data_IF_263819224782
#
_entry.id   IF_263819224782
#
_cell.length_a   1.000
_cell.length_b   1.000
_cell.length_c   1.000
_cell.angle_alpha   90.00
_cell.angle_beta   90.00
_cell.angle_gamma   90.00
#
_symmetry.space_group_name_H-M   'P 1'
#
loop_
_entity.id
_entity.type
_entity.pdbx_description
1 polymer ?
#
# COMPACT_ATOMS: atom_id res chain seq x y z
N UNK A 1 -27.51 -48.11 7.72
CA UNK A 1 -27.59 -47.45 6.54
C UNK A 1 -26.59 -46.60 5.58
N UNK A 2 -25.86 -47.40 4.74
CA UNK A 2 -24.80 -47.08 4.19
C UNK A 2 -25.18 -45.31 3.46
N UNK A 3 -24.64 -44.06 3.99
CA UNK A 3 -24.95 -42.73 3.59
C UNK A 3 -24.41 -42.61 1.91
N UNK A 4 -25.15 -42.51 1.35
CA UNK A 4 -25.05 -42.42 -0.57
C UNK A 4 -24.04 -40.88 -0.01
N UNK A 5 -22.87 -41.14 -0.91
CA UNK A 5 -21.38 -40.37 -0.43
C UNK A 5 -21.88 -39.12 -1.40
N UNK A 6 -23.05 -38.04 -1.08
CA UNK A 6 -22.89 -36.94 -1.54
C UNK A 6 -21.85 -35.88 -2.16
N UNK A 7 -21.77 -35.67 -3.65
CA UNK A 7 -21.30 -35.21 -4.09
C UNK A 7 -20.64 -33.74 -3.92
N UNK A 8 -19.77 -33.38 -3.89
CA UNK A 8 -19.62 -31.80 -3.71
C UNK A 8 -19.39 -31.54 -2.43
N UNK A 9 -19.55 -32.50 -1.57
CA UNK A 9 -19.68 -32.24 -0.07
C UNK A 9 -18.04 -32.69 0.37
N UNK A 10 -17.73 -31.95 1.49
CA UNK A 10 -16.78 -32.48 2.77
C UNK A 10 -16.93 -32.04 4.37
N UNK A 11 -16.15 -32.96 4.83
CA UNK A 11 -16.46 -32.60 6.66
C UNK A 11 -14.94 -31.81 6.92
N UNK A 12 -15.10 -30.20 7.67
CA UNK A 12 -14.00 -29.70 8.30
C UNK A 12 -13.87 -30.19 9.58
N UNK A 13 -12.75 -30.56 10.08
CA UNK A 13 -12.48 -30.33 11.27
C UNK A 13 -13.23 -31.58 12.38
N UNK A 14 -13.92 -32.63 11.35
CA UNK A 14 -15.01 -33.73 11.81
C UNK A 14 -16.49 -33.05 12.15
N UNK A 15 -16.39 -31.99 12.29
CA UNK A 15 -17.49 -31.27 12.72
C UNK A 15 -18.45 -30.60 11.88
N UNK A 16 -18.67 -30.22 10.81
CA UNK A 16 -19.43 -29.40 10.37
C UNK A 16 -19.17 -29.45 8.84
N UNK A 17 -20.21 -29.49 7.68
CA UNK A 17 -20.44 -30.26 6.59
C UNK A 17 -19.84 -28.98 5.60
N UNK A 18 -19.64 -28.90 4.92
CA UNK A 18 -19.83 -27.60 3.62
C UNK A 18 -20.17 -28.09 1.92
N UNK A 19 -19.93 -27.28 1.45
CA UNK A 19 -20.57 -27.26 -0.17
C UNK A 19 -19.42 -26.97 -0.79
N UNK A 20 -18.46 -27.47 -1.95
CA UNK A 20 -17.30 -26.99 -3.01
C UNK A 20 -18.06 -27.03 -4.37
N UNK A 21 -18.27 -26.28 -4.86
CA UNK A 21 -18.58 -26.24 -6.68
C UNK A 21 -18.65 -25.46 -7.09
N UNK A 22 -18.21 -24.92 -8.46
CA UNK A 22 -18.49 -23.36 -9.25
C UNK A 22 -17.65 -22.19 -8.85
N UNK A 23 -16.39 -22.14 -7.78
CA UNK A 23 -16.19 -21.22 -6.84
C UNK A 23 -17.07 -21.04 -5.85
N UNK A 24 -18.45 -21.70 -5.71
CA UNK A 24 -19.42 -21.48 -4.16
C UNK A 24 -18.23 -22.52 -3.25
N UNK A 25 -17.96 -21.77 -1.98
CA UNK A 25 -17.37 -22.58 -0.44
C UNK A 25 -17.88 -22.19 0.46
N UNK A 26 -19.40 -23.15 1.36
CA UNK A 26 -20.01 -22.32 2.05
C UNK A 26 -20.30 -23.60 2.98
N UNK A 27 -20.94 -23.57 4.14
CA UNK A 27 -20.89 -24.45 5.29
C UNK A 27 -22.53 -24.73 4.89
N UNK A 28 -22.58 -26.02 4.92
CA UNK A 28 -24.25 -27.15 4.86
C UNK A 28 -24.81 -26.83 6.38
N UNK A 29 -25.91 -25.87 6.89
CA UNK A 29 -26.25 -26.71 8.19
C UNK A 29 -26.69 -28.52 8.17
N UNK A 30 -26.70 -28.73 9.48
CA UNK A 30 -27.01 -30.30 9.94
C UNK A 30 -25.81 -31.01 9.28
N UNK A 31 -26.61 -32.30 9.54
CA UNK A 31 -25.92 -33.11 8.38
C UNK A 31 -27.06 -34.07 7.42
N UNK A 32 -26.25 -34.68 6.68
CA UNK A 32 -26.22 -35.77 5.49
C UNK A 32 -27.85 -36.77 5.88
N UNK A 33 -28.86 -36.60 5.62
CA UNK A 33 -30.23 -37.26 6.11
C UNK A 33 -31.37 -36.18 6.57
N UNK A 34 -30.87 -35.00 7.10
CA UNK A 34 -31.78 -33.70 7.56
C UNK A 34 -32.20 -32.96 6.31
N UNK A 35 -33.78 -32.55 6.53
CA UNK A 35 -34.47 -32.31 5.96
C UNK A 35 -33.42 -30.57 5.23
N UNK A 36 -32.85 -30.03 5.93
CA UNK A 36 -32.21 -28.49 6.29
C UNK A 36 -30.84 -28.46 5.38
N UNK A 37 -30.50 -29.82 5.57
CA UNK A 37 -29.18 -30.46 5.06
C UNK A 37 -29.52 -30.26 3.14
N UNK A 38 -30.64 -31.45 3.09
CA UNK A 38 -30.65 -31.00 1.87
C UNK A 38 -30.78 -30.09 1.44
N UNK A 39 -32.01 -29.23 1.65
CA UNK A 39 -32.47 -28.30 1.14
C UNK A 39 -31.30 -26.82 0.65
N UNK A 40 -30.44 -26.98 1.57
CA UNK A 40 -29.28 -26.03 1.46
C UNK A 40 -28.31 -26.82 0.40
N UNK A 41 -28.30 -27.66 0.12
CA UNK A 41 -27.66 -28.61 -0.74
C UNK A 41 -27.86 -28.75 -2.23
N UNK A 42 -29.24 -28.54 -2.31
CA UNK A 42 -29.90 -28.56 -3.30
C UNK A 42 -29.57 -26.86 -3.91
N UNK A 43 -29.89 -26.04 -2.78
CA UNK A 43 -29.75 -24.81 -3.42
C UNK A 43 -29.06 -24.34 -4.23
N UNK A 44 -27.77 -24.96 -3.51
CA UNK A 44 -26.11 -24.97 -3.61
C UNK A 44 -25.46 -25.57 -4.90
N UNK A 45 -26.06 -26.45 -5.10
CA UNK A 45 -26.01 -27.78 -6.59
C UNK A 45 -26.60 -26.92 -7.08
N UNK A 46 -27.87 -26.47 -7.63
CA UNK A 46 -28.71 -25.69 -8.55
C UNK A 46 -27.48 -24.16 -8.84
N UNK A 47 -27.75 -23.50 -8.03
CA UNK A 47 -26.62 -22.59 -7.86
C UNK A 47 -25.03 -22.69 -8.91
N UNK A 48 -24.49 -23.71 -8.37
CA UNK A 48 -23.05 -24.33 -9.04
C UNK A 48 -23.56 -24.37 -10.85
N UNK A 49 -24.39 -25.46 -10.89
CA UNK A 49 -24.94 -25.35 -12.08
C UNK A 49 -25.64 -24.49 -12.91
N UNK A 50 -25.66 -23.38 -12.64
CA UNK A 50 -26.35 -21.93 -13.45
C UNK A 50 -25.25 -21.34 -13.91
N UNK A 51 -24.81 -21.96 -15.31
CA UNK A 51 -24.17 -21.32 -16.12
C UNK A 51 -24.26 -19.50 -15.86
N UNK A 52 -23.06 -19.01 -15.79
CA UNK A 52 -22.71 -17.87 -15.73
C UNK A 52 -23.44 -17.11 -16.63
N UNK A 53 -24.50 -16.43 -16.74
CA UNK A 53 -25.10 -15.53 -17.71
C UNK A 53 -23.96 -14.65 -18.81
N UNK A 54 -24.42 -14.89 -20.12
CA UNK A 54 -23.27 -14.61 -20.98
C UNK A 54 -23.17 -12.63 -20.61
N UNK A 55 -21.90 -12.19 -20.45
CA UNK A 55 -21.75 -10.86 -20.30
C UNK A 55 -22.02 -9.98 -21.24
N UNK A 56 -22.95 -9.42 -21.17
CA UNK A 56 -23.17 -8.34 -22.56
C UNK A 56 -21.75 -7.41 -22.84
N UNK A 57 -21.59 -7.52 -24.00
CA UNK A 57 -20.78 -6.67 -24.74
C UNK A 57 -20.38 -5.74 -24.80
N UNK A 58 -21.76 -4.99 -24.40
CA UNK A 58 -21.71 -3.57 -24.28
C UNK A 58 -21.77 -2.95 -22.90
N UNK A 59 -21.85 -3.68 -21.83
CA UNK A 59 -21.90 -3.78 -20.41
C UNK A 59 -20.48 -2.66 -19.85
N UNK A 60 -20.53 -2.13 -18.97
CA UNK A 60 -19.42 -2.01 -18.07
C UNK A 60 -18.78 -3.01 -17.56
N UNK A 61 -19.27 -3.94 -16.74
CA UNK A 61 -18.64 -5.46 -16.37
C UNK A 61 -17.58 -5.84 -17.64
N UNK A 62 -18.47 -6.19 -18.79
CA UNK A 62 -17.34 -6.36 -19.72
C UNK A 62 -16.16 -5.79 -20.45
N UNK A 63 -16.12 -4.41 -20.31
CA UNK A 63 -15.33 -2.97 -20.27
C UNK A 63 -14.00 -3.33 -19.31
N UNK A 64 -14.62 -3.37 -17.60
CA UNK A 64 -13.94 -3.78 -16.56
C UNK A 64 -13.15 -5.68 -17.27
N UNK A 65 -13.56 -6.52 -17.74
CA UNK A 65 -12.97 -7.21 -18.19
C UNK A 65 -12.30 -7.11 -19.01
N UNK A 66 -12.37 -6.53 -20.23
CA UNK A 66 -11.38 -6.43 -21.59
C UNK A 66 -9.74 -6.02 -20.99
N UNK A 67 -10.17 -4.36 -19.98
CA UNK A 67 -9.30 -3.61 -19.37
C UNK A 67 -8.64 -4.93 -18.35
N UNK A 68 -8.86 -5.85 -17.63
CA UNK A 68 -8.05 -6.46 -16.83
C UNK A 68 -7.22 -7.38 -17.45
N UNK A 69 -7.53 -7.92 -18.90
CA UNK A 69 -7.05 -8.72 -20.03
C UNK A 69 -6.12 -7.91 -20.70
N UNK A 70 -6.03 -6.95 -20.39
CA UNK A 70 -5.23 -5.85 -22.08
C UNK A 70 -3.75 -5.80 -21.50
N UNK A 71 -2.69 -5.36 -22.18
CA UNK A 71 -1.40 -5.22 -22.09
C UNK A 71 -1.08 -4.44 -21.31
N UNK A 72 -1.73 -3.42 -21.43
CA UNK A 72 -1.66 -2.21 -20.62
C UNK A 72 -1.69 -2.26 -19.01
N UNK A 73 -2.86 -2.73 -18.67
CA UNK A 73 -3.43 -3.50 -16.88
C UNK A 73 -2.13 -4.33 -17.07
N UNK A 74 -1.85 -5.46 -17.49
CA UNK A 74 -0.58 -6.60 -17.15
C UNK A 74 0.96 -5.99 -17.24
N UNK A 75 1.05 -4.97 -18.25
CA UNK A 75 2.46 -3.99 -17.65
C UNK A 75 2.36 -3.54 -16.41
N UNK A 76 1.22 -2.96 -15.95
CA UNK A 76 1.63 -2.37 -14.62
C UNK A 76 1.99 -3.13 -13.30
N UNK A 77 2.44 -2.42 -12.48
CA UNK A 77 3.43 -3.30 -11.21
C UNK A 77 2.54 -4.05 -10.44
N UNK A 78 2.62 -4.98 -9.98
CA UNK A 78 1.68 -5.87 -9.48
C UNK A 78 0.76 -5.16 -8.20
N UNK A 79 1.66 -4.25 -7.07
CA UNK A 79 0.63 -3.37 -6.44
C UNK A 79 -0.38 -2.78 -6.79
N UNK A 80 -0.25 -1.70 -7.79
CA UNK A 80 -1.10 -1.62 -8.66
C UNK A 80 -2.11 -2.27 -9.42
N UNK A 81 -1.36 -3.42 -10.11
CA UNK A 81 -2.70 -4.43 -10.31
C UNK A 81 -3.90 -4.25 -8.99
N UNK A 82 -3.58 -4.63 -7.77
CA UNK A 82 -4.16 -5.32 -7.31
C UNK A 82 -4.61 -3.85 -5.79
N UNK A 83 -4.00 -2.48 -6.21
CA UNK A 83 -4.92 -1.51 -5.74
C UNK A 83 -5.83 -0.92 -6.85
N UNK A 84 -5.46 -1.12 -7.75
CA UNK A 84 -6.81 -0.69 -9.47
C UNK A 84 -7.75 -2.20 -9.39
N UNK A 85 -7.66 -3.25 -9.18
CA UNK A 85 -8.47 -4.19 -9.03
C UNK A 85 -9.44 -4.21 -7.66
N UNK A 86 -8.76 -3.60 -6.63
CA UNK A 86 -9.74 -3.58 -5.65
C UNK A 86 -10.91 -2.24 -5.72
N UNK A 87 -10.38 -1.64 -6.50
CA UNK A 87 -11.52 -0.73 -6.96
C UNK A 87 -12.75 -0.94 -8.47
N UNK A 88 -11.99 -1.62 -8.83
CA UNK A 88 -12.66 -2.57 -10.69
C UNK A 88 -13.59 -3.36 -9.86
N UNK A 89 -13.27 -4.10 -8.06
CA UNK A 89 -14.01 -5.07 -7.93
C UNK A 89 -15.44 -4.14 -7.33
N UNK A 90 -15.03 -2.99 -6.52
CA UNK A 90 -16.16 -2.05 -6.39
C UNK A 90 -17.37 -1.92 -7.68
N UNK A 91 -16.42 -1.38 -8.53
CA UNK A 91 -17.04 -1.04 -9.57
C UNK A 91 -18.29 -2.25 -10.16
N UNK A 92 -17.53 -3.45 -10.26
CA UNK A 92 -18.39 -4.59 -11.14
C UNK A 92 -19.16 -5.13 -10.11
N UNK A 93 -19.87 -4.68 -8.76
CA UNK A 93 -20.46 -5.41 -7.46
C UNK A 93 -21.61 -4.30 -7.62
N UNK A 94 -21.22 -2.90 -7.84
CA UNK A 94 -22.40 -1.96 -8.29
C UNK A 94 -23.22 -2.07 -9.89
N UNK A 95 -24.74 -1.94 -9.18
CA UNK A 95 -25.93 -1.86 -10.69
C UNK A 95 -24.88 -0.49 -11.87
N UNK A 96 -24.37 -0.17 -11.49
CA UNK A 96 -22.86 0.39 -12.60
C UNK A 96 -22.75 -0.39 -13.97
N UNK A 97 -21.98 -1.92 -13.14
CA UNK A 97 -21.31 -2.85 -13.88
C UNK A 97 -22.71 -3.41 -14.47
N UNK A 98 -23.61 -3.74 -15.22
CA UNK A 98 -24.72 -3.65 -16.15
C UNK A 98 -25.24 -2.58 -17.23
N UNK A 99 -24.79 -1.38 -16.57
CA UNK A 99 -24.54 -0.45 -17.95
C UNK A 99 -24.51 -0.76 -18.70
N UNK A 100 -24.42 -0.28 -20.18
CA UNK A 100 -23.55 0.15 -21.40
C UNK A 100 -22.48 0.92 -21.04
N UNK A 101 -21.63 0.50 -21.64
CA UNK A 101 -20.31 1.58 -21.20
C UNK A 101 -20.33 2.64 -21.67
N UNK A 102 -20.93 2.54 -22.90
CA UNK A 102 -20.97 4.08 -23.93
C UNK A 102 -21.95 5.08 -23.50
N UNK A 103 -22.90 4.71 -22.35
CA UNK A 103 -24.26 5.24 -21.76
C UNK A 103 -23.63 5.98 -20.48
N UNK A 104 -22.75 5.57 -19.55
CA UNK A 104 -22.18 5.91 -18.73
C UNK A 104 -22.09 6.86 -18.50
N UNK A 105 -22.91 7.54 -17.26
CA UNK A 105 -22.60 9.08 -17.57
C UNK A 105 -21.78 10.00 -16.46
N UNK A 106 -21.27 11.38 -16.24
CA UNK A 106 -20.85 11.64 -15.06
C UNK A 106 -21.85 11.72 -13.99
N UNK A 107 -22.79 11.75 -14.29
CA UNK A 107 -23.78 11.37 -12.82
C UNK A 107 -23.56 10.17 -12.70
N UNK A 108 -23.62 9.29 -12.86
CA UNK A 108 -23.77 7.49 -12.58
C UNK A 108 -22.72 7.59 -11.71
N UNK A 109 -21.18 7.73 -12.17
CA UNK A 109 -20.37 7.91 -11.65
C UNK A 109 -19.92 8.80 -10.49
N UNK A 110 -20.59 9.50 -10.40
CA UNK A 110 -20.41 10.94 -9.27
C UNK A 110 -21.65 9.79 -8.32
N UNK A 111 -22.99 8.88 -8.75
CA UNK A 111 -23.51 8.86 -7.48
C UNK A 111 -22.85 7.14 -6.55
N UNK A 112 -21.83 6.70 -7.58
CA UNK A 112 -20.97 5.92 -6.92
C UNK A 112 -19.47 5.94 -6.45
N UNK A 113 -19.29 7.40 -6.19
CA UNK A 113 -18.17 8.05 -5.52
C UNK A 113 -18.83 8.54 -4.61
N UNK A 114 -20.19 8.79 -4.44
CA UNK A 114 -20.57 9.41 -3.49
C UNK A 114 -21.16 8.48 -2.60
N UNK A 115 -21.36 7.56 -2.88
CA UNK A 115 -21.64 6.50 -1.76
C UNK A 115 -20.34 6.30 -0.85
N UNK A 116 -19.40 6.52 -1.35
CA UNK A 116 -17.89 6.73 -0.60
C UNK A 116 -17.69 8.11 0.20
N UNK A 117 -18.51 8.79 0.60
CA UNK A 117 -18.69 9.98 0.63
C UNK A 117 -18.06 10.39 2.53
N UNK A 118 -18.27 9.12 3.43
CA UNK A 118 -17.79 8.89 4.50
C UNK A 118 -16.71 8.86 4.63
N UNK A 119 -15.59 8.05 3.28
CA UNK A 119 -14.39 7.77 2.76
C UNK A 119 -13.81 8.47 1.46
N UNK A 120 -13.18 9.50 1.69
CA UNK A 120 -13.08 10.24 0.81
C UNK A 120 -11.97 9.56 0.00
N UNK A 121 -10.98 9.29 0.74
CA UNK A 121 -10.14 8.36 -0.37
C UNK A 121 -10.55 7.13 -1.60
N UNK A 122 -11.47 6.70 -1.05
CA UNK A 122 -11.68 6.04 -1.56
C UNK A 122 -12.54 6.43 -2.70
N UNK A 123 -13.58 7.30 -2.45
CA UNK A 123 -14.42 8.14 -3.64
C UNK A 123 -13.59 8.76 -4.78
N UNK A 124 -12.71 9.00 -4.02
CA UNK A 124 -11.39 9.31 -4.92
C UNK A 124 -10.81 8.75 -5.83
N UNK A 125 -10.75 7.28 -5.63
CA UNK A 125 -10.03 5.99 -5.96
C UNK A 125 -11.18 5.45 -7.11
N UNK A 126 -12.10 5.51 -7.03
CA UNK A 126 -13.40 5.49 -7.61
C UNK A 126 -13.00 6.40 -9.15
N UNK A 127 -13.52 7.73 -8.77
CA UNK A 127 -12.79 8.57 -9.93
C UNK A 127 -11.76 8.35 -10.61
N UNK A 128 -11.12 7.76 -10.00
CA UNK A 128 -9.07 7.49 -10.51
C UNK A 128 -9.50 6.35 -11.36
N UNK A 129 -9.93 5.69 -11.13
CA UNK A 129 -10.13 4.16 -11.80
C UNK A 129 -10.79 4.39 -13.06
N UNK A 130 -12.01 4.73 -12.89
CA UNK A 130 -13.25 5.58 -14.12
C UNK A 130 -12.23 6.02 -15.14
N UNK A 131 -11.45 7.18 -13.94
CA UNK A 131 -10.96 8.20 -15.85
C UNK A 131 -10.02 7.07 -16.30
N UNK A 132 -9.13 5.97 -15.39
CA UNK A 132 -7.71 5.07 -16.41
C UNK A 132 -8.94 4.09 -17.22
N UNK A 133 -9.81 3.70 -16.77
CA UNK A 133 -10.67 2.54 -17.30
C UNK A 133 -10.83 3.53 -18.74
N UNK A 134 -11.72 4.52 -18.66
CA UNK A 134 -11.98 5.33 -20.22
C UNK A 134 -10.70 5.62 -20.57
N UNK A 135 -9.49 5.98 -20.03
CA UNK A 135 -8.55 6.71 -21.42
C UNK A 135 -8.14 5.38 -22.18
N UNK A 136 -8.02 4.48 -21.29
CA UNK A 136 -7.56 2.86 -21.95
C UNK A 136 -8.33 3.29 -23.09
N UNK A 137 -9.87 2.42 -22.94
CA UNK A 137 -11.09 2.13 -24.02
C UNK A 137 -11.47 3.64 -24.70
N UNK A 138 -11.04 4.37 -24.77
CA UNK A 138 -10.76 5.68 -25.76
C UNK A 138 -9.23 5.35 -26.48
N UNK A 139 -8.38 4.81 -25.91
CA UNK A 139 -7.46 4.54 -26.87
C UNK A 139 -7.43 3.36 -27.40
N UNK A 140 -8.05 1.98 -26.76
CA UNK A 140 -8.66 1.20 -27.83
C UNK A 140 -9.74 0.96 -28.84
N UNK A 141 -10.19 2.35 -29.01
CA UNK A 141 -11.12 2.62 -30.02
C UNK A 141 -12.50 2.08 -29.72
N UNK A 142 -12.92 2.09 -28.11
CA UNK A 142 -14.82 1.22 -27.70
C UNK A 142 -15.02 2.25 -27.51
N UNK A 143 -14.71 3.72 -27.30
CA UNK A 143 -15.28 4.71 -27.35
C UNK A 143 -15.18 6.15 -28.05
N UNK A 144 -16.08 7.23 -28.29
CA UNK A 144 -15.60 7.76 -29.13
C UNK A 144 -14.46 8.86 -28.41
N UNK A 145 -13.97 9.54 -29.24
CA UNK A 145 -12.12 10.21 -28.44
C UNK A 145 -12.72 11.17 -27.57
N UNK A 146 -12.07 11.12 -26.53
CA UNK A 146 -12.27 12.15 -25.18
C UNK A 146 -13.33 12.20 -24.31
N UNK A 147 -14.20 10.69 -24.81
CA UNK A 147 -14.92 10.01 -23.69
C UNK A 147 -14.34 9.67 -22.34
N UNK A 148 -14.63 10.29 -21.81
CA UNK A 148 -14.27 9.97 -20.30
C UNK A 148 -15.41 10.33 -19.41
N UNK A 149 -16.63 9.84 -18.51
CA UNK A 149 -17.45 10.40 -18.09
C UNK A 149 -16.54 11.12 -16.31
N UNK A 150 -15.56 10.20 -16.37
CA UNK A 150 -15.11 11.09 -14.89
C UNK A 150 -14.20 12.16 -14.82
N UNK A 151 -14.22 12.80 -16.15
CA UNK A 151 -13.16 13.74 -16.32
C UNK A 151 -13.51 15.01 -15.12
N UNK A 152 -14.63 15.30 -15.72
CA UNK A 152 -15.32 16.56 -14.94
C UNK A 152 -14.96 16.41 -12.81
N UNK A 153 -15.25 15.05 -13.09
CA UNK A 153 -15.58 15.11 -11.35
C UNK A 153 -14.82 15.48 -10.45
N UNK A 154 -15.41 16.15 -9.46
CA UNK A 154 -14.16 16.63 -8.50
C UNK A 154 -14.04 16.22 -7.40
N UNK A 155 -13.18 16.07 -6.68
CA UNK A 155 -12.27 15.34 -5.48
C UNK A 155 -13.30 15.42 -4.39
N UNK A 156 -13.66 15.04 -4.03
CA UNK A 156 -14.51 14.76 -2.58
C UNK A 156 -13.56 15.41 -1.51
N UNK A 157 -13.76 16.85 -0.87
CA UNK A 157 -12.58 17.65 0.19
C UNK A 157 -12.84 16.74 1.70
N UNK A 158 -11.67 16.32 2.28
CA UNK A 158 -11.96 15.97 3.52
C UNK A 158 -12.21 17.20 4.57
N UNK A 159 -13.31 16.59 5.16
CA UNK A 159 -13.84 17.80 6.45
C UNK A 159 -12.60 18.55 7.36
N UNK A 160 -11.66 19.88 7.78
CA UNK A 160 -11.22 19.73 8.20
C UNK A 160 -9.55 19.87 7.42
N UNK A 161 -9.96 19.56 6.33
CA UNK A 161 -8.81 19.65 4.97
C UNK A 161 -7.55 17.97 5.11
N UNK A 162 -6.85 17.94 4.12
CA UNK A 162 -6.25 16.40 3.71
C UNK A 162 -4.86 16.45 5.19
N UNK A 163 -4.79 15.34 5.73
CA UNK A 163 -3.82 14.95 6.74
C UNK A 163 -2.92 15.49 6.20
N UNK A 164 -2.17 16.42 6.84
CA UNK A 164 -0.95 16.45 6.40
C UNK A 164 0.54 15.68 7.94
N UNK A 165 1.69 14.67 6.75
CA UNK A 165 2.12 14.50 7.19
C UNK A 165 3.17 15.02 8.13
N UNK A 166 3.23 14.56 9.93
CA UNK A 166 4.04 15.32 10.49
C UNK A 166 5.39 14.96 10.60
N UNK A 167 6.07 15.72 10.65
CA UNK A 167 7.69 15.60 10.31
C UNK A 167 7.95 15.41 12.14
N UNK A 168 9.15 14.68 12.54
CA UNK A 168 9.69 13.90 13.08
C UNK A 168 10.50 14.92 14.11
N UNK A 169 10.18 15.53 15.24
CA UNK A 169 11.68 16.82 15.51
C UNK A 169 12.84 16.02 16.46
N UNK A 170 13.71 16.34 16.14
CA UNK A 170 15.05 15.44 16.84
C UNK A 170 14.78 14.94 18.28
N UNK A 171 13.92 15.77 19.28
CA UNK A 171 13.83 15.22 20.68
C UNK A 171 12.89 14.18 20.23
N UNK A 172 12.10 14.10 19.07
CA UNK A 172 11.18 13.03 19.42
C UNK A 172 12.08 11.72 18.51
N UNK A 173 12.87 11.94 17.90
CA UNK A 173 13.57 11.13 17.30
C UNK A 173 14.65 10.12 18.21
N UNK A 174 14.99 11.07 19.35
CA UNK A 174 15.99 10.59 20.51
C UNK A 174 15.26 9.94 21.37
N UNK A 175 13.90 10.27 21.48
CA UNK A 175 13.20 9.50 22.53
C UNK A 175 12.55 8.24 22.38
N UNK A 176 12.54 8.41 21.05
CA UNK A 176 11.68 7.35 20.13
C UNK A 176 13.10 6.03 20.52
N UNK A 177 14.10 6.39 19.45
CA UNK A 177 15.55 5.42 19.82
C UNK A 177 15.50 4.99 21.10
N UNK A 178 15.69 6.08 22.18
CA UNK A 178 15.95 4.81 23.80
C UNK A 178 14.80 3.91 23.81
N UNK A 179 13.65 4.12 23.57
CA UNK A 179 12.60 3.20 23.89
C UNK A 179 12.87 1.96 22.87
N UNK A 180 12.84 2.05 21.83
CA UNK A 180 12.83 1.29 20.74
C UNK A 180 13.16 -0.25 20.76
N UNK A 181 12.48 -1.26 20.72
CA UNK A 181 13.08 -2.53 20.28
C UNK A 181 14.62 -2.58 19.33
N UNK A 182 15.51 -3.51 19.25
CA UNK A 182 16.55 -3.16 18.10
C UNK A 182 16.05 -3.15 17.02
N UNK A 183 15.04 -4.46 16.90
CA UNK A 183 14.34 -4.77 15.51
C UNK A 183 13.66 -3.38 15.14
N UNK A 184 13.01 -2.63 15.55
CA UNK A 184 12.03 -1.49 15.49
C UNK A 184 13.08 -0.40 15.15
N UNK A 185 14.08 -0.32 15.39
CA UNK A 185 15.42 1.14 15.91
C UNK A 185 16.37 1.01 14.66
N UNK A 186 16.44 -0.49 14.07
CA UNK A 186 16.90 -0.42 12.93
C UNK A 186 16.67 -0.26 11.59
N UNK A 187 15.40 -0.64 11.27
CA UNK A 187 14.41 0.34 10.18
C UNK A 187 14.62 1.66 10.35
N UNK A 188 13.88 2.13 11.12
CA UNK A 188 14.33 3.63 11.71
C UNK A 188 14.88 4.27 11.61
N UNK A 189 16.17 3.88 11.86
CA UNK A 189 17.71 4.72 11.94
C UNK A 189 17.65 4.62 10.35
N UNK A 190 17.99 3.57 9.63
CA UNK A 190 17.88 3.07 8.05
C UNK A 190 16.83 4.41 7.13
N UNK A 191 15.97 4.85 7.68
CA UNK A 191 14.74 5.71 7.24
C UNK A 191 15.60 6.61 7.51
N UNK A 192 15.62 7.72 8.76
CA UNK A 192 16.45 8.39 9.16
C UNK A 192 17.36 8.97 8.09
N UNK A 193 18.82 7.72 8.39
CA UNK A 193 20.07 8.38 7.32
C UNK A 193 20.03 8.20 6.60
N UNK A 194 19.05 7.01 5.28
CA UNK A 194 19.27 6.72 4.38
C UNK A 194 18.09 7.65 3.11
N UNK A 195 17.32 8.18 4.12
CA UNK A 195 15.77 9.46 3.36
C UNK A 195 14.93 8.18 2.74
N UNK A 196 15.11 7.14 3.16
CA UNK A 196 14.31 6.06 1.68
C UNK A 196 12.84 5.66 2.15
N UNK A 197 11.98 4.91 1.56
CA UNK A 197 10.99 4.98 1.80
C UNK A 197 10.77 3.37 2.40
N UNK A 198 10.12 3.56 2.98
CA UNK A 198 9.73 2.20 3.96
C UNK A 198 9.36 0.91 3.48
N UNK A 199 8.75 0.51 2.10
CA UNK A 199 9.35 -0.04 1.39
C UNK A 199 10.78 -0.74 1.41
N UNK A 200 11.43 0.22 0.38
CA UNK A 200 12.78 0.24 0.04
C UNK A 200 14.03 0.18 1.20
N UNK A 201 13.75 0.61 2.36
CA UNK A 201 14.14 0.21 3.84
C UNK A 201 14.32 -1.47 4.01
N UNK A 202 12.65 -1.93 4.13
CA UNK A 202 12.89 -3.26 4.70
C UNK A 202 13.55 -4.13 3.65
N UNK A 203 13.60 -3.66 2.62
CA UNK A 203 14.51 -4.65 1.61
C UNK A 203 15.87 -4.43 1.27
N UNK A 204 16.53 -3.46 2.49
CA UNK A 204 17.82 -3.49 2.54
C UNK A 204 18.41 -4.43 3.07
N UNK A 205 19.68 -4.91 2.13
CA UNK A 205 20.54 -6.17 2.44
C UNK A 205 21.73 -5.94 2.66
N UNK A 206 22.74 -6.89 3.42
CA UNK A 206 24.28 -6.80 3.73
C UNK A 206 24.92 -6.77 2.98
N UNK A 207 24.88 -7.51 1.51
CA UNK A 207 25.08 -7.59 0.39
C UNK A 207 25.02 -5.87 -0.50
N UNK A 208 24.54 -4.95 0.03
CA UNK A 208 24.31 -3.94 -0.45
C UNK A 208 25.04 -2.57 0.42
N UNK A 209 25.20 -3.25 1.62
CA UNK A 209 25.79 -1.90 2.51
C UNK A 209 27.84 -2.45 2.70
N UNK A 210 28.51 -1.24 2.19
CA UNK A 210 29.87 -1.15 1.94
C UNK A 210 30.55 -0.94 3.04
N UNK A 211 30.06 -0.30 4.35
CA UNK A 211 30.72 0.51 5.40
C UNK A 211 29.97 2.00 5.03
N UNK A 212 30.94 2.63 4.23
CA UNK A 212 30.55 3.89 3.87
C UNK A 212 29.42 4.14 2.82
N UNK A 213 29.05 3.37 2.00
CA UNK A 213 27.78 3.46 1.16
C UNK A 213 26.81 2.51 1.21
N UNK A 214 25.56 2.85 0.71
CA UNK A 214 24.81 2.08 1.04
C UNK A 214 24.33 2.19 -0.04
N UNK A 215 23.99 0.92 -1.38
CA UNK A 215 23.24 0.98 -2.57
C UNK A 215 21.80 0.57 -2.61
N UNK A 216 20.89 1.52 -3.50
CA UNK A 216 19.55 1.51 -3.19
C UNK A 216 18.77 1.49 -4.51
N UNK A 217 18.54 0.31 -5.11
CA UNK A 217 17.34 0.11 -5.69
C UNK A 217 16.04 1.03 -5.77
N UNK A 218 15.22 1.87 -5.52
CA UNK A 218 14.04 2.14 -5.33
C UNK A 218 13.06 1.86 -5.85
N UNK A 219 11.62 0.93 -5.29
CA UNK A 219 11.34 0.12 -5.49
C UNK A 219 9.81 0.60 -6.62
N UNK A 220 9.56 1.98 -6.49
CA UNK A 220 8.55 3.06 -6.97
C UNK A 220 8.87 3.49 -7.96
N UNK A 221 10.24 4.17 -8.13
CA UNK A 221 10.52 5.19 -8.79
C UNK A 221 11.89 4.28 -10.29
N UNK A 222 12.17 3.30 -9.94
CA UNK A 222 13.09 2.34 -10.02
C UNK A 222 15.16 3.13 -10.36
N UNK A 223 14.97 3.97 -9.70
CA UNK A 223 16.46 5.13 -9.44
C UNK A 223 17.04 4.18 -8.81
N UNK A 224 18.64 3.89 -9.19
CA UNK A 224 19.94 3.55 -8.20
C UNK A 224 20.38 4.73 -7.97
N UNK A 225 20.71 4.68 -6.40
CA UNK A 225 21.63 5.62 -5.62
C UNK A 225 22.53 4.91 -4.76
N UNK A 226 23.43 5.72 -4.67
CA UNK A 226 24.70 5.17 -3.74
C UNK A 226 24.69 5.98 -2.82
N UNK A 227 24.18 5.77 -1.92
CA UNK A 227 24.23 6.82 -0.40
C UNK A 227 25.07 6.45 0.59
N UNK A 228 26.11 7.80 0.89
CA UNK A 228 27.31 7.61 1.75
C UNK A 228 26.16 7.12 3.50
N UNK A 229 27.01 6.18 4.41
CA UNK A 229 26.58 5.64 5.18
C UNK A 229 26.77 6.89 6.56
N UNK A 230 25.80 7.37 7.14
CA UNK A 230 26.32 8.41 8.08
C UNK A 230 27.12 7.36 9.17
N UNK A 231 27.69 8.07 9.74
CA UNK A 231 28.70 7.56 10.89
C UNK A 231 28.14 6.72 12.60
N UNK A 232 26.86 7.06 12.59
CA UNK A 232 26.04 7.04 13.55
C UNK A 232 24.77 5.46 12.86
N UNK A 233 24.81 5.60 11.70
CA UNK A 233 24.12 4.63 10.95
C UNK A 233 25.04 3.37 11.30
N UNK A 234 26.38 3.60 10.48
CA UNK A 234 27.59 3.05 9.85
C UNK A 234 27.61 2.06 11.67
N UNK A 235 27.79 2.85 12.96
CA UNK A 235 28.63 1.93 14.14
C UNK A 235 26.85 1.50 14.21
N UNK A 236 26.00 1.50 13.71
CA UNK A 236 24.51 0.66 14.34
C UNK A 236 25.02 -0.58 13.37
N UNK A 237 24.91 -0.52 12.29
CA UNK A 237 24.96 -1.48 11.77
C UNK A 237 26.17 -2.41 11.81
N UNK A 238 27.54 -1.76 11.98
CA UNK A 238 28.69 -2.80 11.64
C UNK A 238 28.57 -3.41 13.33
N UNK A 239 27.87 -2.94 14.41
CA UNK A 239 27.68 -3.54 15.57
C UNK A 239 26.60 -5.22 15.10
N UNK A 240 25.62 -4.60 14.33
CA UNK A 240 24.87 -5.87 14.41
C UNK A 240 24.87 -7.20 13.22
N UNK A 241 26.17 -5.95 12.13
CA UNK A 241 26.17 -7.10 11.60
C UNK A 241 26.63 -8.38 11.57
N UNK A 242 25.89 -9.47 10.97
CA UNK A 242 26.44 -11.17 11.49
C UNK A 242 28.26 -11.20 10.83
N UNK A 243 28.99 -11.64 12.00
CA UNK A 243 30.14 -11.65 11.73
C UNK A 243 30.24 -13.51 11.45
N UNK A 244 31.22 -13.50 10.17
CA UNK A 244 31.71 -15.07 10.19
C UNK A 244 30.72 -16.37 9.44
N UNK A 245 29.25 -15.43 9.12
CA UNK A 245 28.55 -16.15 7.76
C UNK A 245 29.27 -16.48 6.66
N UNK A 246 29.71 -17.42 6.23
CA UNK A 246 30.14 -17.69 4.52
C UNK A 246 28.97 -17.43 3.99
N UNK A 247 28.29 -16.28 3.23
CA UNK A 247 27.67 -16.30 2.24
C UNK A 247 26.45 -17.52 1.67
N UNK A 248 26.53 -18.25 2.16
CA UNK A 248 25.52 -19.07 1.79
C UNK A 248 23.91 -18.41 1.08
N UNK A 249 23.95 -17.85 0.05
CA UNK A 249 22.45 -16.94 -0.15
C UNK A 249 21.48 -18.00 -0.02
N UNK A 250 20.95 -18.22 1.09
CA UNK A 250 19.74 -17.96 1.23
C UNK A 250 18.97 -16.32 0.93
N UNK A 251 17.98 -16.66 0.36
CA UNK A 251 17.70 -15.10 -0.04
C UNK A 251 16.91 -14.33 1.31
N UNK A 252 16.63 -14.96 1.80
CA UNK A 252 15.57 -13.95 3.12
C UNK A 252 16.49 -14.19 4.47
N UNK A 253 18.02 -14.61 4.31
CA UNK A 253 18.59 -14.25 5.31
C UNK A 253 19.74 -12.56 5.06
N UNK A 254 19.79 -12.49 3.69
CA UNK A 254 20.62 -11.20 3.52
C UNK A 254 20.14 -9.61 3.98
N UNK A 255 19.11 -10.06 4.41
CA UNK A 255 18.17 -8.99 4.33
C UNK A 255 18.35 -8.45 6.08
N UNK A 256 19.06 -6.80 6.00
CA UNK A 256 18.74 -6.20 7.39
C UNK A 256 17.82 -5.84 8.48
N UNK A 257 17.04 -5.59 7.81
CA UNK A 257 15.26 -5.36 8.51
C UNK A 257 14.93 -6.51 8.69
N UNK A 258 15.40 -6.89 10.04
CA UNK A 258 14.20 -8.89 10.80
C UNK A 258 13.51 -8.19 11.81
N UNK A 259 12.62 -8.82 12.02
CA UNK A 259 12.13 -9.21 13.35
C UNK A 259 12.40 -10.23 14.02
N UNK A 260 11.77 -10.42 15.29
CA UNK A 260 12.97 -10.55 16.89
C UNK A 260 12.95 -12.04 16.57
N UNK A 261 11.91 -12.77 15.20
CA UNK A 261 12.12 -14.11 15.24
C UNK A 261 12.45 -14.43 13.64
N UNK A 262 13.77 -13.82 13.40
CA UNK A 262 14.52 -13.44 12.08
C UNK A 262 13.60 -13.80 10.85
N UNK A 263 12.61 -12.93 10.49
CA UNK A 263 11.75 -13.08 9.63
C UNK A 263 11.92 -11.88 8.76
N UNK A 264 12.46 -11.75 7.50
CA UNK A 264 12.42 -10.43 7.11
C UNK A 264 11.14 -9.35 7.63
N UNK A 265 10.66 -7.98 7.61
CA UNK A 265 9.66 -7.24 7.55
C UNK A 265 8.80 -6.90 6.36
N UNK A 266 7.69 -7.54 5.90
CA UNK A 266 7.25 -6.64 4.94
C UNK A 266 6.84 -4.91 5.33
N UNK A 267 6.90 -4.58 4.30
CA UNK A 267 6.23 -3.06 4.29
C UNK A 267 4.91 -2.67 5.37
N UNK A 268 3.93 -3.65 5.30
CA UNK A 268 2.64 -3.44 5.82
C UNK A 268 2.72 -3.93 7.44
N UNK A 269 3.62 -5.27 7.75
CA UNK A 269 4.10 -5.72 9.17
C UNK A 269 4.71 -4.86 9.99
N UNK A 270 5.59 -3.93 9.13
CA UNK A 270 6.71 -3.27 9.88
C UNK A 270 6.06 -1.72 10.17
N UNK A 271 5.34 -1.46 8.88
CA UNK A 271 4.02 -0.15 9.41
C UNK A 271 3.51 -0.33 10.83
N UNK A 272 2.72 -1.00 10.47
CA UNK A 272 1.72 -1.39 11.74
C UNK A 272 2.23 -1.59 13.25
N UNK A 273 3.69 -2.70 12.98
CA UNK A 273 4.99 -2.66 14.42
C UNK A 273 5.50 -1.34 14.78
N UNK A 274 5.34 -0.64 13.97
CA UNK A 274 6.05 0.97 13.64
C UNK A 274 4.83 2.03 14.31
N UNK A 275 3.57 1.32 14.16
CA UNK A 275 2.47 2.24 14.81
C UNK A 275 1.96 1.90 16.33
N UNK A 276 2.69 0.98 16.54
CA UNK A 276 2.28 0.28 17.86
C UNK A 276 3.59 0.68 18.74
N UNK A 277 4.27 0.49 18.11
CA UNK A 277 5.94 0.84 19.26
C UNK A 277 5.61 2.47 19.35
N UNK A 278 4.95 3.27 18.38
CA UNK A 278 5.17 4.87 18.67
C UNK A 278 4.10 5.13 19.44
N UNK A 279 3.00 4.47 19.80
CA UNK A 279 1.81 4.43 20.59
C UNK A 279 2.27 3.96 22.06
N UNK A 280 3.04 3.13 22.24
CA UNK A 280 3.89 2.54 23.50
C UNK A 280 5.08 3.16 24.05
N UNK A 281 5.44 4.12 23.19
CA UNK A 281 6.56 5.04 23.58
C UNK A 281 5.86 6.52 24.55
N UNK A 282 6.30 6.22 25.96
CA UNK A 282 5.75 7.37 26.51
C UNK A 282 6.07 8.90 25.86
N UNK A 283 5.64 9.62 25.78
CA UNK A 283 5.67 11.14 25.79
C UNK A 283 5.71 11.33 24.16
N UNK A 284 5.74 9.99 23.26
CA UNK A 284 5.80 9.91 21.61
C UNK A 284 4.28 10.73 21.52
N UNK A 285 3.66 11.87 20.23
CA UNK A 285 2.73 12.05 19.50
C UNK A 285 2.07 10.63 18.78
N UNK A 286 1.19 9.84 18.91
CA UNK A 286 0.60 9.23 18.27
C UNK A 286 0.20 9.59 16.90
N UNK A 287 0.79 10.04 16.25
CA UNK A 287 0.70 10.66 14.81
C UNK A 287 2.08 10.40 14.05
N UNK A 288 2.94 9.98 14.51
CA UNK A 288 4.25 9.56 13.70
C UNK A 288 4.21 8.56 12.99
N UNK A 289 4.60 9.09 11.69
CA UNK A 289 4.87 7.62 10.91
C UNK A 289 6.83 7.79 10.18
N UNK A 290 6.58 6.46 9.88
CA UNK A 290 7.83 6.45 8.59
C UNK A 290 7.83 7.84 7.71
N UNK A 291 6.58 8.02 6.98
CA UNK A 291 6.74 9.19 5.66
C UNK A 291 7.64 10.32 6.89
N UNK A 292 7.12 10.49 7.77
CA UNK A 292 7.28 11.47 8.39
C UNK A 292 9.11 11.84 8.84
N UNK A 293 9.56 10.45 9.74
CA UNK A 293 10.87 9.93 9.30
C UNK A 293 11.61 10.81 7.97
N UNK A 294 11.02 10.24 7.10
CA UNK A 294 11.79 10.79 5.41
C UNK A 294 12.00 12.00 4.99
N UNK A 295 11.08 12.94 6.18
CA UNK A 295 11.24 14.54 5.95
C UNK A 295 11.60 14.96 6.64
N UNK A 296 11.76 14.00 7.73
CA UNK A 296 12.90 14.79 8.94
C UNK A 296 14.25 14.78 8.71
N UNK A 297 14.68 13.41 7.64
CA UNK A 297 16.02 13.72 6.87
C UNK A 297 16.30 14.28 6.13
N UNK A 298 14.89 14.75 5.36
CA UNK A 298 15.38 16.22 4.32
C UNK A 298 15.72 17.41 4.81
N UNK A 299 14.99 17.39 6.30
CA UNK A 299 14.66 18.75 7.00
C UNK A 299 15.85 18.74 7.70
N UNK A 300 16.91 17.84 8.18
CA UNK A 300 17.99 17.86 8.94
C UNK A 300 19.09 18.18 7.67
N UNK A 301 19.21 17.95 6.80
CA UNK A 301 19.73 18.16 5.16
C UNK A 301 19.86 19.69 4.96
N UNK A 302 18.58 20.26 5.10
CA UNK A 302 18.09 21.44 4.82
C UNK A 302 19.04 22.27 5.86
N UNK A 303 18.37 22.26 7.31
CA UNK A 303 19.02 22.90 7.85
C UNK A 303 20.49 22.57 8.33
N UNK A 304 21.49 21.35 7.70
CA UNK A 304 22.57 21.46 7.64
C UNK A 304 23.58 22.26 6.65
N UNK A 305 22.52 22.93 5.82
CA UNK A 305 22.87 24.08 4.97
C UNK A 305 23.14 23.30 3.11
N UNK A 306 22.98 22.20 3.16
CA UNK A 306 23.28 21.17 1.80
C UNK A 306 22.14 22.24 0.72
N UNK A 307 22.58 22.18 0.20
CA UNK A 307 21.90 22.18 -1.52
C UNK A 307 20.82 21.10 -1.75
N UNK A 308 20.12 21.71 -2.68
CA UNK A 308 18.71 21.04 -3.30
C UNK A 308 19.12 19.96 -3.90
N UNK A 309 20.38 19.85 -4.78
CA UNK A 309 20.89 18.60 -5.81
C UNK A 309 21.78 17.54 -4.80
N UNK A 310 21.84 18.14 -3.70
CA UNK A 310 22.75 16.67 -2.53
C UNK A 310 21.18 16.73 -1.96
N UNK A 311 20.31 17.29 -1.67
CA UNK A 311 19.24 16.37 -1.16
C UNK A 311 18.64 16.12 -2.22
N UNK A 312 18.27 16.41 -3.24
CA UNK A 312 17.73 15.72 -4.33
C UNK A 312 18.38 14.24 -4.97
N UNK A 313 19.37 14.34 -4.56
CA UNK A 313 20.12 13.04 -4.83
C UNK A 313 20.29 11.83 -3.72
N UNK A 314 19.57 11.94 -2.59
CA UNK A 314 19.25 11.30 -1.21
C UNK A 314 17.77 10.72 -1.61
N UNK A 315 16.71 12.19 -1.50
CA UNK A 315 15.71 12.03 -1.38
C UNK A 315 14.60 11.89 -2.98
N UNK A 316 15.22 11.98 -3.75
CA UNK A 316 14.81 12.54 -4.84
C UNK A 316 13.58 14.15 -4.95
N UNK A 317 13.47 14.31 -6.09
CA UNK A 317 12.76 15.54 -6.19
C UNK A 317 11.28 15.77 -5.43
N UNK A 318 10.43 15.08 -5.80
CA UNK A 318 9.34 14.61 -4.88
C UNK A 318 9.46 14.96 -3.73
N UNK A 319 9.77 14.38 -2.87
CA UNK A 319 9.85 14.46 -1.77
C UNK A 319 10.54 15.66 -1.04
N UNK A 320 12.11 15.79 -1.77
CA UNK A 320 12.59 17.80 -1.12
C UNK A 320 12.04 18.68 -0.95
N UNK A 321 10.82 18.76 -2.13
CA UNK A 321 9.46 19.45 -1.57
C UNK A 321 8.83 19.74 -0.61
N UNK A 322 8.36 18.77 -0.58
CA UNK A 322 7.66 18.35 0.84
C UNK A 322 8.41 17.98 1.85
N UNK A 323 9.45 18.21 1.82
CA UNK A 323 10.61 18.41 3.20
C UNK A 323 10.76 20.03 3.17
N UNK A 324 10.91 20.75 2.54
CA UNK A 324 11.41 21.88 2.09
C UNK A 324 10.06 22.76 3.02
N UNK A 325 8.99 22.59 2.91
CA UNK A 325 7.73 23.46 3.54
C UNK A 325 8.22 22.99 5.10
N UNK A 326 8.64 22.36 5.69
CA UNK A 326 8.92 22.03 7.10
C UNK A 326 9.93 22.85 7.58
N UNK A 327 11.01 22.42 6.83
CA UNK A 327 12.79 22.97 7.28
C UNK A 327 12.49 24.41 7.31
N UNK A 328 12.03 25.16 6.00
CA UNK A 328 12.17 26.60 5.63
C UNK A 328 11.45 27.18 6.62
N UNK A 329 10.31 26.42 7.27
CA UNK A 329 9.64 27.15 8.31
C UNK A 329 10.22 27.25 9.35
N UNK A 330 11.06 26.15 10.38
CA UNK A 330 11.85 25.95 10.95
C UNK A 330 13.03 27.22 11.34
N UNK A 331 13.77 27.01 9.98
CA UNK A 331 14.66 28.18 9.86
C UNK A 331 14.46 29.71 10.03
N UNK A 332 13.19 29.75 9.69
CA UNK A 332 12.50 31.08 9.43
C UNK A 332 12.03 31.28 10.82
N UNK A 333 11.26 30.64 11.44
CA UNK A 333 11.42 30.72 12.83
C UNK A 333 12.15 31.09 14.06
N UNK A 334 13.30 30.35 13.51
CA UNK A 334 14.71 30.44 14.39
C UNK A 334 15.51 31.86 14.32
N UNK A 335 15.36 32.54 13.05
CA UNK A 335 15.91 33.47 12.48
C UNK A 335 15.26 34.44 12.94
N UNK A 336 13.87 34.25 13.07
CA UNK A 336 12.90 35.52 13.49
C UNK A 336 13.31 35.99 15.28
N UNK A 337 13.37 35.12 15.81
CA UNK A 337 13.77 35.03 17.31
C UNK A 337 15.47 35.40 17.70
N UNK A 338 16.13 34.86 16.74
CA UNK A 338 17.10 35.02 17.18
C UNK A 338 17.43 36.61 16.32
N UNK A 339 16.58 37.68 16.15
CA UNK A 339 16.73 39.11 15.63
C UNK A 339 15.81 39.94 16.78
N UNK A 340 15.19 39.05 17.55
CA UNK A 340 14.37 39.77 18.93
C UNK A 340 14.98 40.03 19.58
N UNK A 341 15.91 38.72 19.94
CA UNK A 341 17.12 38.38 21.05
C UNK A 341 18.44 39.09 21.23
N UNK A 342 18.82 39.61 19.67
CA UNK A 342 20.10 40.56 19.38
C UNK A 342 19.84 42.24 19.47
#
# INVERSE_FOLDING_TARGET
MAVAKLPYTYVVKGVYWRFRRGGLNCPLPGQPGESAFHAAYAEKMAAAERKPAAIDRKSFRWLIKRYRESAEFRALADPTQLDYGKTLDILEADDLADQPYRYITWAMVKAVRDDFAGTPRKAHKVKQMVSALYGWADQAGMVPEKFNPAAGLKKLKTKGGDKEIVVWSDHEIALFLQHAKPHIATPVMLALYTGQRLSDVVAMTWSRYQTDMIRVRQSKTRALLDIACHSLLRRHLDAIKPKGRAVVPMPDKDVICLREDDVPWSANAFGSAMSRAVRATPGMPHDRSMHGLRYAAGSTMEEAGCTVAEIESVLGHQTFKMALKYASQRLRAKAALAKIEA
#
